data_IF_757706204904
#
_entry.id   IF_757706204904
#
_cell.length_a   1.000
_cell.length_b   1.000
_cell.length_c   1.000
_cell.angle_alpha   90.00
_cell.angle_beta   90.00
_cell.angle_gamma   90.00
#
_symmetry.space_group_name_H-M   'P 1'
#
loop_
_entity.id
_entity.type
_entity.pdbx_description
1 polymer ?
#
# COMPACT_ATOMS: atom_id res chain seq x y z
N UNK A 1 -3.58 -22.52 1.56
CA UNK A 1 -3.46 -20.88 0.89
C UNK A 1 -3.62 -20.55 1.93
N UNK A 2 -2.82 -19.35 2.33
CA UNK A 2 -2.92 -18.44 2.98
C UNK A 2 -3.40 -16.59 2.70
N UNK A 3 -4.36 -16.17 3.13
CA UNK A 3 -4.88 -15.18 2.84
C UNK A 3 -4.52 -14.00 3.45
N UNK A 4 -3.51 -13.65 3.31
CA UNK A 4 -3.11 -12.32 4.26
C UNK A 4 -4.09 -11.20 4.39
N UNK A 5 -4.75 -10.92 5.07
CA UNK A 5 -5.45 -9.33 5.12
C UNK A 5 -4.98 -8.01 5.52
N UNK A 6 -4.97 -6.89 4.67
CA UNK A 6 -3.97 -5.73 5.50
C UNK A 6 -4.59 -5.46 7.12
N UNK A 7 -4.43 -4.65 7.84
CA UNK A 7 -4.77 -4.24 8.93
C UNK A 7 -5.96 -3.45 8.98
N UNK A 8 -7.27 -4.13 9.10
CA UNK A 8 -8.32 -3.29 9.23
C UNK A 8 -8.16 -1.67 10.02
N UNK A 9 -7.24 -1.31 10.61
CA UNK A 9 -7.26 0.26 11.70
C UNK A 9 -7.18 0.68 10.28
N UNK A 10 -6.74 0.50 8.96
CA UNK A 10 -5.83 1.25 7.99
C UNK A 10 -6.54 1.74 7.38
N UNK A 11 -7.93 1.09 6.80
CA UNK A 11 -8.92 1.42 6.17
C UNK A 11 -9.71 2.79 6.47
N UNK A 12 -10.07 2.10 8.11
CA UNK A 12 -11.21 3.07 9.04
C UNK A 12 -10.45 4.57 9.05
N UNK A 13 -9.34 4.46 9.55
CA UNK A 13 -8.81 5.80 9.75
C UNK A 13 -8.85 6.58 8.34
N UNK A 14 -8.01 6.48 7.18
CA UNK A 14 -8.42 6.84 5.68
C UNK A 14 -9.93 7.48 5.22
N UNK A 15 -10.78 6.19 5.56
CA UNK A 15 -12.13 6.54 5.37
C UNK A 15 -12.04 8.01 6.79
N UNK A 16 -11.84 7.96 7.73
CA UNK A 16 -12.47 8.96 8.63
C UNK A 16 -11.73 10.34 7.87
N UNK A 17 -10.34 10.24 7.74
CA UNK A 17 -9.31 11.58 7.13
C UNK A 17 -10.28 11.96 6.00
N UNK A 18 -11.12 11.25 4.45
CA UNK A 18 -10.96 11.42 3.86
C UNK A 18 -13.09 12.19 3.98
N UNK A 19 -13.56 11.50 5.17
CA UNK A 19 -15.03 11.85 5.14
C UNK A 19 -14.85 13.24 6.31
N UNK A 20 -13.62 13.53 7.06
CA UNK A 20 -13.26 14.58 7.36
C UNK A 20 -13.36 16.06 6.94
N UNK A 21 -12.28 15.89 5.87
CA UNK A 21 -12.54 16.47 4.57
C UNK A 21 -13.58 17.05 3.87
N UNK A 22 -14.46 16.28 3.51
CA UNK A 22 -15.55 16.13 2.38
C UNK A 22 -16.70 16.89 2.91
N UNK A 23 -16.75 16.32 4.72
CA UNK A 23 -18.75 16.58 4.81
C UNK A 23 -18.38 17.93 4.92
N UNK A 24 -17.39 19.06 5.57
CA UNK A 24 -17.69 20.28 5.57
C UNK A 24 -18.02 20.90 4.49
N UNK A 25 -16.98 20.51 3.20
CA UNK A 25 -17.05 21.21 1.56
C UNK A 25 -18.59 20.68 1.43
N UNK A 26 -19.27 19.74 2.00
CA UNK A 26 -20.51 19.20 1.03
C UNK A 26 -21.37 20.52 1.78
N UNK A 27 -21.70 20.26 3.45
CA UNK A 27 -22.33 20.80 4.32
C UNK A 27 -22.18 22.37 3.68
N UNK A 28 -21.09 22.95 3.73
CA UNK A 28 -20.79 24.33 3.29
C UNK A 28 -21.40 24.75 1.81
N UNK A 29 -21.10 24.03 0.89
CA UNK A 29 -22.37 23.98 -0.55
C UNK A 29 -23.84 24.14 -0.27
N UNK A 30 -24.23 23.11 0.58
CA UNK A 30 -25.41 22.77 0.91
C UNK A 30 -26.13 24.39 1.68
N UNK A 31 -24.84 24.52 2.11
CA UNK A 31 -25.61 26.09 3.12
C UNK A 31 -25.37 27.36 2.14
N UNK A 32 -24.76 27.61 1.34
CA UNK A 32 -24.09 28.90 0.75
C UNK A 32 -25.13 28.89 -0.52
N UNK A 33 -25.50 27.78 -0.86
CA UNK A 33 -25.84 28.04 -2.41
C UNK A 33 -27.82 28.37 -2.44
N UNK A 34 -27.94 29.00 -3.46
CA UNK A 34 -29.53 29.72 -3.54
C UNK A 34 -30.24 28.37 -4.00
N UNK A 35 -31.73 28.26 -3.84
CA UNK A 35 -32.26 27.08 -4.30
C UNK A 35 -32.54 26.64 -5.84
N UNK A 36 -32.32 28.09 -6.66
CA UNK A 36 -32.94 28.26 -7.83
C UNK A 36 -32.10 28.11 -8.76
N UNK A 37 -30.71 28.12 -8.77
CA UNK A 37 -30.22 27.63 -10.35
C UNK A 37 -28.93 27.37 -10.14
N UNK A 38 -28.21 26.52 -9.13
CA UNK A 38 -26.91 25.56 -9.05
C UNK A 38 -27.06 24.24 -8.23
N UNK A 39 -28.24 24.13 -7.83
CA UNK A 39 -28.52 22.98 -7.06
C UNK A 39 -27.99 21.58 -7.96
N UNK A 40 -28.21 21.52 -9.01
CA UNK A 40 -28.45 20.67 -9.69
C UNK A 40 -26.33 20.59 -10.30
N UNK A 41 -25.76 21.22 -10.20
CA UNK A 41 -24.23 21.23 -10.22
C UNK A 41 -23.46 20.84 -9.14
N UNK A 42 -24.16 21.49 -8.11
CA UNK A 42 -24.14 20.72 -6.15
C UNK A 42 -24.25 19.14 -6.53
N UNK A 43 -25.27 18.69 -7.09
CA UNK A 43 -25.89 17.29 -6.79
C UNK A 43 -25.02 16.41 -7.41
N UNK A 44 -24.52 16.89 -8.95
CA UNK A 44 -23.72 16.27 -9.64
C UNK A 44 -22.01 16.27 -9.31
N UNK A 45 -21.33 17.31 -8.36
CA UNK A 45 -20.20 17.30 -7.80
C UNK A 45 -20.57 16.49 -6.29
N UNK A 46 -21.34 16.66 -5.42
CA UNK A 46 -21.49 15.32 -4.93
C UNK A 46 -21.65 13.90 -4.82
N UNK A 47 -22.65 13.67 -6.12
CA UNK A 47 -22.71 12.59 -6.31
C UNK A 47 -20.93 12.04 -7.14
N UNK A 48 -19.92 13.01 -7.34
CA UNK A 48 -18.81 12.22 -8.21
C UNK A 48 -17.99 12.35 -7.32
N UNK A 49 -18.13 12.96 -6.39
CA UNK A 49 -16.85 12.91 -5.11
C UNK A 49 -17.71 11.41 -4.21
N UNK A 50 -18.77 11.47 -3.96
CA UNK A 50 -19.13 10.19 -3.07
C UNK A 50 -18.97 9.00 -4.18
N UNK A 51 -19.50 8.72 -5.54
CA UNK A 51 -18.63 7.85 -6.42
C UNK A 51 -16.98 7.31 -6.03
N UNK A 52 -16.21 8.77 -6.12
CA UNK A 52 -14.69 8.47 -6.15
C UNK A 52 -14.35 7.43 -4.72
N UNK A 53 -15.14 8.19 -3.75
CA UNK A 53 -14.95 7.85 -2.44
C UNK A 53 -15.92 6.01 -2.20
N UNK A 54 -16.78 5.90 -2.78
CA UNK A 54 -17.32 4.13 -3.07
C UNK A 54 -16.18 3.22 -3.84
N UNK A 55 -15.45 4.32 -4.69
CA UNK A 55 -14.76 3.74 -5.94
C UNK A 55 -13.78 2.78 -4.93
N UNK A 56 -13.12 4.17 -4.38
CA UNK A 56 -11.76 4.01 -3.58
C UNK A 56 -11.69 3.06 -2.34
N UNK A 57 -13.07 2.99 -1.29
CA UNK A 57 -13.41 2.14 -0.26
C UNK A 57 -13.34 0.70 -1.19
N UNK A 58 -14.24 0.59 -2.27
CA UNK A 58 -14.49 -0.98 -2.91
C UNK A 58 -12.98 -1.54 -3.18
N UNK A 59 -11.83 -0.32 -4.01
CA UNK A 59 -10.47 -0.69 -4.55
C UNK A 59 -9.47 -1.67 -3.26
N UNK A 60 -10.32 -0.70 -2.11
CA UNK A 60 -9.11 -0.85 -0.93
C UNK A 60 -9.74 -2.38 -0.13
N UNK A 61 -10.87 -2.30 -0.17
CA UNK A 61 -11.24 -3.60 0.29
C UNK A 61 -11.23 -5.11 -0.62
N UNK A 62 -11.17 -4.92 -1.80
CA UNK A 62 -10.47 -6.16 -3.01
C UNK A 62 -8.68 -6.15 -3.02
N UNK A 63 -8.15 -4.87 -2.18
CA UNK A 63 -6.62 -5.03 -2.44
C UNK A 63 -6.41 -6.64 -1.54
N UNK A 64 -5.87 -7.50 -1.79
CA UNK A 64 -5.82 -8.62 -1.42
C UNK A 64 -4.50 -9.44 -1.61
N UNK A 65 -3.53 -9.88 -0.90
CA UNK A 65 -2.38 -10.52 -1.14
C UNK A 65 -2.61 -11.97 -0.55
N UNK A 66 -2.18 -12.97 -1.34
CA UNK A 66 -2.65 -14.47 -1.17
C UNK A 66 -1.13 -14.91 -1.29
N UNK A 67 -0.96 -15.53 -0.20
CA UNK A 67 0.60 -16.05 -0.43
C UNK A 67 0.27 -17.74 0.07
N UNK A 68 0.73 -18.33 -1.10
CA UNK A 68 1.27 -19.54 -0.49
C UNK A 68 2.02 -20.34 -1.23
N UNK A 69 2.39 -21.60 -0.64
CA UNK A 69 4.14 -22.48 -1.03
C UNK A 69 4.20 -22.71 -2.64
N UNK A 70 2.96 -22.07 -3.20
CA UNK A 70 3.20 -22.34 -5.09
C UNK A 70 3.75 -20.63 -5.14
N UNK A 71 3.70 -19.71 -4.56
CA UNK A 71 3.82 -18.63 -4.90
C UNK A 71 2.65 -16.97 -4.83
N UNK A 72 3.16 -15.83 -4.86
CA UNK A 72 2.16 -14.72 -4.19
C UNK A 72 1.40 -14.97 -5.35
N UNK A 73 0.07 -14.05 -5.16
CA UNK A 73 -0.59 -13.34 -6.34
C UNK A 73 -1.44 -12.27 -4.96
N UNK A 74 -0.87 -10.88 -5.57
CA UNK A 74 -1.48 -9.68 -5.63
C UNK A 74 -2.52 -9.30 -6.13
N UNK A 75 -3.72 -8.91 -5.77
CA UNK A 75 -4.75 -7.85 -6.27
C UNK A 75 -4.43 -6.70 -6.03
N UNK A 76 -3.83 -5.93 -7.13
CA UNK A 76 -3.66 -4.38 -6.98
C UNK A 76 -4.72 -3.64 -6.36
N UNK A 77 -4.58 -2.35 -6.34
CA UNK A 77 -5.57 -1.62 -6.10
C UNK A 77 -6.70 -0.91 -7.44
N UNK A 78 -5.44 -1.32 -8.66
CA UNK A 78 -6.30 -1.18 -10.04
C UNK A 78 -6.88 -2.33 -10.44
N UNK A 79 -6.65 -3.56 -9.38
CA UNK A 79 -7.43 -4.90 -10.31
C UNK A 79 -6.48 -5.66 -10.83
N UNK A 80 -5.34 -5.08 -11.36
CA UNK A 80 -4.16 -5.73 -11.55
C UNK A 80 -3.92 -7.05 -10.53
N UNK A 81 -3.72 -8.19 -11.55
CA UNK A 81 -3.67 -9.33 -10.36
C UNK A 81 -2.10 -9.66 -10.88
N UNK A 82 -0.92 -9.90 -9.61
CA UNK A 82 0.45 -10.06 -10.13
C UNK A 82 0.42 -11.29 -9.85
N UNK A 83 1.00 -12.23 -10.12
CA UNK A 83 1.00 -13.77 -9.98
C UNK A 83 2.61 -14.08 -10.17
N UNK A 84 3.34 -14.46 -8.81
CA UNK A 84 4.91 -14.68 -8.49
C UNK A 84 5.24 -16.22 -8.49
N UNK A 85 5.62 -17.41 -9.22
CA UNK A 85 5.62 -18.51 -8.86
C UNK A 85 6.80 -18.22 -7.53
N UNK A 86 6.48 -19.29 -6.57
CA UNK A 86 7.82 -19.86 -5.65
C UNK A 86 9.14 -19.86 -6.12
N UNK A 87 9.00 -21.06 -7.47
CA UNK A 87 10.22 -21.25 -8.06
C UNK A 87 10.82 -20.21 -8.43
N UNK A 88 10.23 -18.59 -8.62
CA UNK A 88 11.01 -17.63 -9.19
C UNK A 88 11.88 -16.61 -8.14
N UNK A 89 11.37 -16.80 -6.77
CA UNK A 89 11.52 -16.13 -5.71
C UNK A 89 12.65 -17.16 -4.94
N UNK A 90 13.86 -16.38 -4.72
CA UNK A 90 15.39 -16.36 -4.34
C UNK A 90 15.30 -16.27 -2.87
N UNK A 91 14.54 -15.03 -2.13
CA UNK A 91 15.31 -14.68 -0.27
C UNK A 91 14.13 -13.85 -0.13
N UNK A 92 13.48 -13.69 1.11
CA UNK A 92 12.60 -12.54 1.67
C UNK A 92 14.02 -11.70 2.45
N UNK A 93 13.96 -10.25 2.22
CA UNK A 93 14.66 -9.68 2.87
C UNK A 93 13.79 -8.44 3.80
N UNK A 94 14.24 -8.22 4.87
CA UNK A 94 13.38 -7.39 5.86
C UNK A 94 14.47 -5.91 6.42
N UNK A 95 14.11 -5.35 6.38
CA UNK A 95 14.62 -3.80 6.39
C UNK A 95 13.69 -3.02 7.29
N UNK A 96 14.29 -2.32 8.08
CA UNK A 96 13.77 -1.01 8.95
C UNK A 96 14.15 0.07 7.77
N UNK A 97 13.03 0.76 7.72
CA UNK A 97 13.31 2.53 6.76
C UNK A 97 12.90 3.14 7.99
N UNK A 98 13.97 4.23 7.54
CA UNK A 98 13.22 5.57 8.24
C UNK A 98 11.76 6.43 7.37
N UNK A 99 10.99 6.89 8.40
CA UNK A 99 9.91 7.57 7.89
C UNK A 99 10.28 9.21 7.55
N UNK A 100 11.18 9.17 6.12
CA UNK A 100 10.60 10.74 6.12
C UNK A 100 12.13 11.71 6.42
N UNK A 101 11.34 12.55 7.61
CA UNK A 101 12.65 13.45 8.31
C UNK A 101 12.33 13.12 10.04
N UNK A 102 11.53 12.09 10.00
CA UNK A 102 11.48 11.59 11.64
C UNK A 102 12.58 10.62 11.79
N UNK A 103 13.15 10.25 13.26
CA UNK A 103 13.83 9.18 13.41
C UNK A 103 12.93 7.98 13.59
N UNK A 104 11.34 7.89 13.67
CA UNK A 104 10.53 6.61 13.46
C UNK A 104 11.11 5.88 12.06
N UNK A 105 11.26 4.65 12.69
CA UNK A 105 11.54 3.51 11.67
C UNK A 105 10.19 2.44 11.54
N UNK A 106 10.09 2.30 10.72
CA UNK A 106 8.71 1.37 10.36
C UNK A 106 9.58 -0.12 9.04
N UNK A 107 9.39 -1.33 9.88
CA UNK A 107 9.39 -2.59 9.43
C UNK A 107 9.36 -2.60 7.97
N UNK A 108 9.81 -3.00 7.07
CA UNK A 108 9.09 -3.56 5.69
C UNK A 108 10.14 -4.58 5.09
N UNK A 109 9.31 -5.74 4.82
CA UNK A 109 9.61 -6.67 3.54
C UNK A 109 9.77 -6.88 2.27
N UNK A 110 10.49 -7.48 1.73
CA UNK A 110 10.77 -7.02 0.25
C UNK A 110 11.03 -8.88 0.16
N UNK A 111 10.18 -9.37 -0.55
CA UNK A 111 10.21 -10.40 -1.35
C UNK A 111 11.05 -10.02 -2.68
N UNK A 112 12.16 -10.99 -2.93
CA UNK A 112 13.38 -10.55 -4.12
C UNK A 112 13.45 -11.90 -4.73
N UNK A 113 12.83 -11.88 -6.45
CA UNK A 113 12.98 -12.93 -7.05
C UNK A 113 14.64 -13.16 -7.03
N UNK A 114 14.99 -14.52 -7.99
CA UNK A 114 16.35 -15.04 -8.55
C UNK A 114 16.89 -13.78 -9.39
N UNK A 115 16.60 -12.96 -9.79
CA UNK A 115 17.09 -11.63 -10.49
C UNK A 115 17.34 -10.85 -9.79
N UNK A 116 17.11 -10.49 -8.96
CA UNK A 116 17.46 -9.27 -7.51
C UNK A 116 16.75 -8.53 -7.44
N UNK A 117 15.32 -8.65 -7.88
CA UNK A 117 14.48 -7.77 -8.45
C UNK A 117 13.36 -7.90 -6.99
N UNK A 118 13.03 -6.84 -6.18
CA UNK A 118 11.55 -6.53 -5.55
C UNK A 118 10.26 -7.31 -6.23
N UNK A 119 9.72 -8.24 -5.96
CA UNK A 119 8.86 -8.87 -6.60
C UNK A 119 7.12 -8.26 -5.44
N UNK A 120 7.52 -8.66 -4.18
CA UNK A 120 6.40 -8.00 -3.42
C UNK A 120 6.82 -7.20 -2.19
N UNK A 121 6.06 -6.50 -1.65
CA UNK A 121 6.52 -5.59 -0.21
C UNK A 121 5.11 -5.36 0.25
N UNK A 122 5.91 -5.71 1.36
CA UNK A 122 4.70 -5.83 2.81
C UNK A 122 5.34 -4.92 3.49
N UNK A 123 4.51 -3.31 3.83
CA UNK A 123 4.94 -2.86 4.41
C UNK A 123 4.45 -2.54 6.01
N UNK A 124 4.88 -2.38 7.14
CA UNK A 124 4.86 -2.78 8.36
C UNK A 124 3.64 -2.06 9.07
N UNK A 125 3.30 -0.31 8.56
CA UNK A 125 2.10 0.57 8.40
C UNK A 125 0.92 -0.85 8.07
N UNK A 126 0.71 -1.37 7.56
CA UNK A 126 -0.30 -1.97 6.73
C UNK A 126 -0.20 -3.20 7.29
N UNK A 127 0.77 -4.02 7.84
CA UNK A 127 0.73 -5.65 7.78
C UNK A 127 1.60 -5.85 9.28
N UNK A 128 0.73 -6.81 9.92
CA UNK A 128 1.71 -6.80 11.51
C UNK A 128 2.87 -7.64 10.90
N UNK A 129 3.66 -7.79 12.06
CA UNK A 129 4.74 -8.22 12.45
C UNK A 129 4.89 -9.70 12.16
N UNK A 130 3.55 -10.45 12.79
CA UNK A 130 3.37 -12.14 12.85
C UNK A 130 3.15 -11.97 11.46
N UNK A 131 2.35 -11.43 10.68
CA UNK A 131 1.70 -11.83 9.21
C UNK A 131 3.42 -11.36 8.76
N UNK A 132 4.52 -11.03 8.55
CA UNK A 132 5.34 -10.73 7.87
C UNK A 132 6.68 -12.04 8.31
N UNK A 133 6.62 -12.36 9.27
CA UNK A 133 6.98 -13.83 9.60
C UNK A 133 6.45 -15.08 9.56
N UNK A 134 5.30 -15.07 8.46
CA UNK A 134 4.72 -15.87 7.99
C UNK A 134 5.03 -16.41 6.68
N UNK A 135 5.20 -15.27 6.02
CA UNK A 135 5.84 -15.05 4.77
C UNK A 135 6.95 -16.16 4.77
N UNK A 136 8.32 -15.88 4.99
CA UNK A 136 8.91 -16.85 4.75
C UNK A 136 8.92 -17.98 4.83
N UNK A 137 8.46 -18.16 6.09
CA UNK A 137 7.90 -20.10 6.32
C UNK A 137 7.16 -20.60 5.48
N UNK A 138 5.99 -19.89 4.95
CA UNK A 138 5.56 -20.24 3.78
C UNK A 138 5.89 -20.32 2.46
N UNK A 139 6.88 -19.38 2.07
CA UNK A 139 7.87 -19.57 0.92
C UNK A 139 8.66 -20.12 1.16
N UNK A 140 9.00 -21.18 2.43
CA UNK A 140 10.09 -21.89 2.30
C UNK A 140 11.71 -21.46 1.91
N UNK A 141 11.60 -20.23 1.85
CA UNK A 141 13.16 -19.23 1.58
C UNK A 141 13.47 -18.79 2.67
N UNK A 142 15.16 -18.35 2.65
CA UNK A 142 15.60 -17.62 3.36
C UNK A 142 15.20 -16.26 3.65
N UNK A 143 15.68 -15.80 5.07
CA UNK A 143 15.11 -14.74 5.77
C UNK A 143 16.10 -13.85 5.72
N UNK A 144 16.45 -12.93 5.23
CA UNK A 144 17.88 -11.87 5.66
C UNK A 144 17.27 -10.37 6.16
N UNK A 145 17.75 -10.17 7.09
CA UNK A 145 16.89 -9.00 8.53
C UNK A 145 18.16 -8.47 8.04
N UNK A 146 18.40 -7.14 7.30
CA UNK A 146 19.39 -5.96 7.61
C UNK A 146 18.75 -5.25 9.10
N UNK A 147 19.97 -4.88 9.93
CA UNK A 147 20.41 -4.88 11.19
C UNK A 147 20.03 -3.63 11.67
N UNK A 148 20.72 -2.98 10.15
CA UNK A 148 20.86 -1.23 10.18
C UNK A 148 19.27 -0.90 8.88
N UNK A 149 18.82 0.24 10.01
CA UNK A 149 17.69 1.04 9.68
C UNK A 149 18.01 1.96 8.74
N UNK A 150 18.06 1.87 7.16
CA UNK A 150 18.13 2.46 6.30
C UNK A 150 16.73 3.83 5.62
N UNK A 151 17.61 4.99 5.22
CA UNK A 151 16.30 5.91 4.36
C UNK A 151 16.11 5.46 2.93
N UNK A 152 15.43 5.79 2.59
CA UNK A 152 15.09 5.38 1.33
C UNK A 152 15.37 6.06 0.28
N UNK A 153 16.47 6.88 0.33
CA UNK A 153 17.21 7.21 -0.70
C UNK A 153 18.23 6.48 -0.73
N UNK A 154 19.01 6.10 0.34
CA UNK A 154 20.04 5.46 0.57
C UNK A 154 19.89 3.71 -0.26
N UNK A 155 18.41 3.67 0.00
CA UNK A 155 17.65 2.11 -0.24
C UNK A 155 17.98 2.52 -1.86
N UNK A 156 17.62 3.66 -2.52
CA UNK A 156 17.37 3.72 -4.26
C UNK A 156 19.18 3.87 -4.79
N UNK A 157 20.06 4.15 -3.78
CA UNK A 157 21.13 4.04 -4.49
C UNK A 157 22.01 2.68 -4.32
N UNK A 158 21.53 1.84 -2.99
CA UNK A 158 22.06 0.62 -3.12
C UNK A 158 21.37 -0.17 -3.66
N UNK A 159 19.73 -0.10 -3.51
CA UNK A 159 19.13 -1.57 -4.08
C UNK A 159 17.89 -0.98 -4.62
N UNK A 160 18.00 -0.09 -5.89
CA UNK A 160 17.15 0.47 -6.99
C UNK A 160 16.01 -1.07 -7.31
N UNK A 161 16.33 -1.81 -7.71
CA UNK A 161 15.59 -3.07 -7.90
C UNK A 161 14.57 -4.01 -7.06
N UNK A 162 14.94 -3.32 -5.38
CA UNK A 162 13.82 -3.62 -4.95
C UNK A 162 12.39 -2.92 -4.70
N UNK A 163 12.65 -1.35 -5.20
CA UNK A 163 11.91 -0.09 -5.64
C UNK A 163 10.77 -0.55 -6.86
N UNK A 164 9.48 0.07 -6.68
CA UNK A 164 8.62 0.31 -7.84
C UNK A 164 9.58 1.05 -8.66
N UNK A 165 9.04 1.08 -9.82
CA UNK A 165 9.77 1.98 -11.10
C UNK A 165 9.44 3.70 -10.96
N UNK A 166 8.44 3.93 -10.22
CA UNK A 166 8.32 5.30 -9.85
C UNK A 166 8.63 5.76 -8.75
N UNK A 167 9.04 4.69 -7.50
CA UNK A 167 9.74 4.94 -6.31
C UNK A 167 11.37 5.00 -6.66
N UNK A 168 12.19 4.85 -7.50
CA UNK A 168 13.73 4.57 -8.33
C UNK A 168 13.77 5.81 -8.76
N UNK A 169 12.83 7.11 -8.89
CA UNK A 169 13.71 8.68 -9.57
C UNK A 169 12.86 9.42 -8.25
N UNK A 170 14.26 9.85 -7.73
CA UNK A 170 14.32 10.83 -6.85
C UNK A 170 13.67 12.47 -7.81
N UNK A 171 12.48 12.77 -6.92
CA UNK A 171 12.14 14.04 -7.28
C UNK A 171 12.72 15.32 -7.44
N UNK A 172 13.71 15.55 -6.72
CA UNK A 172 14.35 16.31 -5.42
C UNK A 172 15.71 16.00 -7.35
N UNK A 173 15.55 17.46 -7.73
CA UNK A 173 16.54 18.40 -8.46
C UNK A 173 17.01 19.70 -6.75
#
# INVERSE_FOLDING_TARGET
MYTLRPRRTLGRNIGFSIAALVLPILATQLWVLDPTGAWSVVAWAGAIIAALLVTAWISYQRTQASVSRYGIVERGFFGGTYTVAASDIATVLRIQLYRGSSLDTTQELFVVNRAGRGVFRMRGRFWNTSSMDRVAKILDVEEVVRTEPVTLAELRETDPNLLYWFERRSLTR
#
